data_IF_591145538495
#
_entry.id   IF_591145538495
#
_cell.length_a   1.000
_cell.length_b   1.000
_cell.length_c   1.000
_cell.angle_alpha   90.00
_cell.angle_beta   90.00
_cell.angle_gamma   90.00
#
_symmetry.space_group_name_H-M   'P 1'
#
loop_
_entity.id
_entity.type
_entity.pdbx_description
1 polymer ?
#
# COMPACT_ATOMS: atom_id res chain seq x y z
N UNK A 1 -15.79 14.98 -0.26
CA UNK A 1 -16.74 15.44 0.01
C UNK A 1 -17.06 17.25 0.33
N UNK A 2 -17.89 17.70 -0.21
CA UNK A 2 -18.23 19.14 0.30
C UNK A 2 -19.22 18.79 1.11
N UNK A 3 -19.32 19.15 2.35
CA UNK A 3 -20.02 19.25 3.04
C UNK A 3 -20.39 20.67 3.79
N UNK A 4 -21.34 21.63 3.41
CA UNK A 4 -21.94 22.50 3.96
C UNK A 4 -22.10 23.04 5.37
N UNK A 5 -21.81 22.18 6.18
CA UNK A 5 -21.65 22.49 7.65
C UNK A 5 -21.13 23.25 7.89
N UNK A 6 -21.06 24.38 8.82
CA UNK A 6 -20.21 25.31 9.67
C UNK A 6 -19.65 24.63 10.59
N UNK A 7 -18.47 24.23 10.91
CA UNK A 7 -17.82 23.83 11.87
C UNK A 7 -16.80 24.75 12.34
N UNK A 8 -16.58 25.37 13.65
CA UNK A 8 -15.92 26.42 14.20
C UNK A 8 -14.23 25.88 14.32
N UNK A 9 -13.75 26.94 13.87
CA UNK A 9 -12.30 26.69 13.36
C UNK A 9 -11.93 25.97 12.12
N UNK A 10 -12.72 25.31 10.74
CA UNK A 10 -12.05 24.61 10.03
C UNK A 10 -12.73 25.75 8.95
N UNK A 11 -11.21 25.86 7.60
CA UNK A 11 -10.85 26.48 6.43
C UNK A 11 -12.00 25.53 5.70
N UNK A 12 -13.01 26.22 4.93
CA UNK A 12 -13.29 25.61 3.66
C UNK A 12 -14.51 23.76 3.65
N UNK A 13 -14.77 24.01 2.63
CA UNK A 13 -16.00 22.79 2.84
C UNK A 13 -15.48 21.29 2.40
N UNK A 14 -14.10 21.06 2.48
CA UNK A 14 -13.43 19.77 1.88
C UNK A 14 -13.94 18.96 3.71
N UNK A 15 -13.86 17.96 3.32
CA UNK A 15 -14.32 16.01 4.17
C UNK A 15 -13.60 15.46 3.44
N UNK A 16 -13.06 14.38 4.21
CA UNK A 16 -12.58 13.31 3.28
C UNK A 16 -13.39 11.54 4.22
N UNK A 17 -14.01 11.02 3.18
CA UNK A 17 -14.30 10.01 3.07
C UNK A 17 -13.14 8.96 3.28
N UNK A 18 -12.95 8.34 4.38
CA UNK A 18 -12.12 7.42 4.88
C UNK A 18 -12.41 5.68 5.36
N UNK A 19 -12.00 4.65 4.51
CA UNK A 19 -12.68 3.62 4.23
C UNK A 19 -11.87 2.68 5.28
N UNK A 20 -12.30 2.30 6.25
CA UNK A 20 -11.40 1.04 7.33
C UNK A 20 -12.21 -0.49 6.96
N UNK A 21 -11.26 -1.38 6.27
CA UNK A 21 -12.09 -2.82 6.07
C UNK A 21 -11.41 -3.82 7.28
N UNK A 22 -12.45 -4.84 7.60
CA UNK A 22 -12.05 -6.13 8.08
C UNK A 22 -12.30 -7.35 7.40
N UNK A 23 -12.79 -8.79 7.33
CA UNK A 23 -12.57 -9.53 6.62
C UNK A 23 -14.55 -9.23 7.18
N UNK A 24 -15.08 -9.05 8.04
CA UNK A 24 -16.46 -9.01 7.99
C UNK A 24 -16.93 -7.31 7.93
N UNK A 25 -16.31 -6.97 8.13
CA UNK A 25 -16.71 -4.92 8.12
C UNK A 25 -16.24 -4.23 7.46
N UNK A 26 -17.11 -3.79 6.65
CA UNK A 26 -16.38 -2.27 5.66
C UNK A 26 -17.36 -0.95 6.85
N UNK A 27 -16.49 -0.32 6.92
CA UNK A 27 -16.54 1.07 7.55
C UNK A 27 -16.62 2.47 7.15
N UNK A 28 -17.12 2.99 7.19
CA UNK A 28 -16.98 4.41 6.24
C UNK A 28 -17.03 5.22 7.19
N UNK A 29 -16.12 6.33 7.34
CA UNK A 29 -15.99 7.95 7.79
C UNK A 29 -15.97 8.79 7.66
N UNK A 30 -16.49 9.84 7.18
CA UNK A 30 -16.64 10.98 6.72
C UNK A 30 -16.21 12.20 8.27
N UNK A 31 -14.84 12.89 7.45
CA UNK A 31 -14.03 13.55 8.70
C UNK A 31 -13.57 14.95 7.81
N UNK A 32 -13.38 15.93 8.40
CA UNK A 32 -13.12 16.98 7.73
C UNK A 32 -11.03 16.82 7.74
N UNK A 33 -10.78 15.96 8.68
CA UNK A 33 -9.13 15.64 9.15
C UNK A 33 -8.66 14.65 7.99
N UNK A 34 -7.80 14.57 7.85
CA UNK A 34 -7.17 13.60 6.85
C UNK A 34 -5.71 12.78 8.03
N UNK A 35 -5.64 13.50 9.23
CA UNK A 35 -4.78 13.36 9.87
C UNK A 35 -4.78 11.94 11.13
N UNK A 36 -3.70 11.52 11.28
CA UNK A 36 -3.51 10.14 12.28
C UNK A 36 -4.85 10.18 13.45
N UNK A 37 -5.34 11.75 13.99
CA UNK A 37 -6.89 11.50 14.49
C UNK A 37 -7.93 10.55 14.35
N UNK A 38 -7.97 10.20 12.64
CA UNK A 38 -9.25 9.92 12.38
C UNK A 38 -8.86 8.35 12.48
N UNK A 39 -8.06 7.40 12.50
CA UNK A 39 -7.42 5.98 12.71
C UNK A 39 -7.03 6.15 14.20
N UNK A 40 -6.88 6.90 14.95
CA UNK A 40 -6.79 6.98 16.27
C UNK A 40 -7.89 6.49 16.72
N UNK A 41 -9.23 7.40 16.49
CA UNK A 41 -10.39 7.39 16.61
C UNK A 41 -11.32 6.07 16.56
N UNK A 42 -11.42 5.46 15.15
CA UNK A 42 -11.81 4.42 14.80
C UNK A 42 -10.70 3.58 15.48
N UNK A 43 -9.41 3.35 15.52
CA UNK A 43 -9.15 1.95 16.53
C UNK A 43 -8.72 2.08 17.75
N UNK A 44 -9.54 3.19 18.38
CA UNK A 44 -9.94 3.25 19.95
C UNK A 44 -9.65 1.61 20.48
N UNK A 45 -9.08 1.28 21.34
CA UNK A 45 -9.10 0.01 22.33
C UNK A 45 -8.67 -1.17 21.40
N UNK A 46 -8.08 -0.96 19.80
CA UNK A 46 -7.20 -1.74 19.16
C UNK A 46 -5.71 -2.02 19.65
N UNK A 47 -5.52 -2.90 20.28
CA UNK A 47 -3.96 -3.15 20.73
C UNK A 47 -2.87 -3.43 20.16
N UNK A 48 -3.36 -4.58 19.20
CA UNK A 48 -2.24 -4.99 17.94
C UNK A 48 -3.12 -5.38 17.03
N UNK A 49 -2.15 -5.95 15.81
CA UNK A 49 -2.68 -6.20 14.32
C UNK A 49 -2.04 -5.59 13.04
N UNK A 50 -2.24 -5.76 12.47
CA UNK A 50 -1.97 -5.37 10.79
C UNK A 50 -2.80 -4.60 9.78
N UNK A 51 -2.24 -3.29 9.62
CA UNK A 51 -3.18 -2.54 8.45
C UNK A 51 -2.30 -2.73 7.20
N UNK A 52 -3.18 -3.47 6.69
CA UNK A 52 -2.55 -2.45 4.59
C UNK A 52 -3.27 -1.18 4.00
N UNK A 53 -2.33 -0.59 4.34
CA UNK A 53 -3.08 0.45 3.32
C UNK A 53 -1.85 1.36 2.34
N UNK A 54 -1.99 2.07 1.81
CA UNK A 54 -1.55 3.28 1.37
C UNK A 54 -0.46 3.88 1.94
N UNK A 55 0.39 4.45 1.46
CA UNK A 55 1.78 4.77 2.17
C UNK A 55 1.51 6.50 2.90
N UNK A 56 0.05 6.71 3.04
CA UNK A 56 0.09 7.42 3.29
C UNK A 56 0.43 8.18 5.07
N UNK A 57 0.58 9.18 5.12
CA UNK A 57 1.37 9.48 6.69
C UNK A 57 0.69 9.69 7.83
N UNK A 58 -0.89 9.49 7.47
CA UNK A 58 -1.66 9.44 9.17
C UNK A 58 -1.13 8.10 9.36
N UNK A 59 -1.03 7.06 8.79
CA UNK A 59 -1.06 5.38 9.52
C UNK A 59 0.38 5.67 9.76
N UNK A 60 1.34 5.91 9.33
CA UNK A 60 2.74 6.01 9.83
C UNK A 60 2.88 6.68 11.39
N UNK A 61 2.16 7.83 11.25
CA UNK A 61 2.39 8.49 12.73
C UNK A 61 1.55 7.50 13.13
N UNK A 62 0.64 7.34 13.41
CA UNK A 62 -0.36 6.22 14.15
C UNK A 62 0.50 5.33 14.62
N UNK A 63 1.41 4.07 13.52
CA UNK A 63 1.88 3.05 13.93
C UNK A 63 3.03 3.74 14.83
N UNK A 64 3.68 4.96 14.84
CA UNK A 64 4.45 4.85 15.41
C UNK A 64 3.97 5.20 17.05
N UNK A 65 3.10 6.00 17.35
CA UNK A 65 2.22 6.00 18.54
C UNK A 65 1.90 4.68 19.10
N UNK A 66 1.66 3.38 18.45
CA UNK A 66 1.34 2.02 18.46
C UNK A 66 1.92 1.32 18.08
N UNK A 67 3.11 0.88 18.50
CA UNK A 67 4.46 -0.19 18.74
C UNK A 67 3.82 -1.47 18.34
N UNK A 68 3.11 -2.54 18.63
CA UNK A 68 2.26 -3.66 18.38
C UNK A 68 1.19 -3.36 17.20
N UNK A 69 1.21 -2.17 16.33
CA UNK A 69 0.74 -1.96 14.92
C UNK A 69 1.51 -2.34 14.03
N UNK A 70 0.96 -3.21 13.44
CA UNK A 70 2.27 -3.16 12.31
C UNK A 70 1.45 -2.48 10.70
N UNK A 71 2.27 -1.69 10.12
CA UNK A 71 1.92 -1.50 8.87
C UNK A 71 2.60 -2.57 7.64
N UNK A 72 1.49 -3.00 7.11
CA UNK A 72 1.85 -3.59 5.45
C UNK A 72 1.34 -2.55 4.36
N UNK A 73 2.86 -1.93 3.46
CA UNK A 73 2.74 -1.53 2.67
C UNK A 73 1.72 -1.72 1.14
N UNK A 74 1.03 -1.29 0.43
CA UNK A 74 0.33 -1.48 -1.08
C UNK A 74 1.43 -1.41 -1.93
N UNK A 75 1.63 -3.09 -2.59
CA UNK A 75 2.71 -2.64 -3.47
C UNK A 75 1.78 -2.27 -4.96
N UNK A 76 0.29 -2.29 -4.95
CA UNK A 76 0.14 -1.51 -6.31
C UNK A 76 0.27 -0.31 -6.49
N UNK A 77 0.42 0.67 -5.06
CA UNK A 77 0.72 1.58 -5.51
C UNK A 77 2.50 2.08 -6.00
N UNK A 78 3.35 1.01 -5.20
CA UNK A 78 4.15 0.71 -5.71
C UNK A 78 4.89 0.66 -6.98
N UNK A 79 4.16 0.08 -7.43
CA UNK A 79 3.89 -0.59 -9.17
C UNK A 79 3.37 0.54 -10.02
N UNK A 80 2.37 1.17 -9.33
CA UNK A 80 1.83 2.53 -10.11
C UNK A 80 3.11 3.22 -10.26
N UNK A 81 4.08 3.73 -9.30
CA UNK A 81 5.66 4.53 -9.14
C UNK A 81 6.08 4.25 -10.44
N UNK A 82 6.36 2.87 -10.52
CA UNK A 82 7.17 2.67 -11.82
C UNK A 82 6.56 2.81 -12.97
N UNK A 83 5.67 2.32 -13.07
CA UNK A 83 4.44 3.46 -14.54
C UNK A 83 4.30 4.61 -14.74
N UNK A 84 4.40 5.37 -13.57
CA UNK A 84 4.56 6.67 -13.59
C UNK A 84 5.79 7.15 -14.61
N UNK A 85 6.96 6.61 -14.38
CA UNK A 85 8.25 6.52 -14.68
C UNK A 85 8.32 6.07 -15.73
N UNK A 86 8.12 5.12 -16.00
CA UNK A 86 7.96 4.63 -17.66
C UNK A 86 6.85 5.91 -18.69
N UNK A 87 6.25 6.20 -18.18
CA UNK A 87 5.01 6.84 -19.32
C UNK A 87 5.80 8.61 -19.22
N UNK A 88 6.53 8.58 -18.04
CA UNK A 88 7.05 10.42 -17.88
C UNK A 88 8.30 10.44 -18.32
N UNK A 89 9.06 9.59 -18.39
CA UNK A 89 10.73 9.33 -18.84
C UNK A 89 10.40 7.89 -19.73
N UNK A 90 10.41 8.15 -21.15
CA UNK A 90 10.70 7.11 -21.69
C UNK A 90 11.51 6.31 -21.84
N UNK A 91 12.99 6.66 -21.90
CA UNK A 91 14.08 6.19 -22.13
C UNK A 91 14.36 5.25 -20.45
N UNK A 92 13.36 5.56 -19.84
CA UNK A 92 13.36 4.75 -18.49
C UNK A 92 12.36 3.81 -18.57
N UNK A 93 11.55 3.37 -19.45
CA UNK A 93 11.10 2.93 -19.49
C UNK A 93 10.89 0.78 -19.62
N UNK A 94 11.73 0.71 -20.14
CA UNK A 94 12.10 -1.06 -20.10
C UNK A 94 12.90 -1.34 -18.96
N UNK A 95 13.52 -0.22 -18.20
CA UNK A 95 13.95 -0.52 -16.43
C UNK A 95 13.10 -0.33 -15.84
N UNK A 96 11.83 0.30 -16.13
CA UNK A 96 10.57 0.47 -14.95
C UNK A 96 10.22 -1.25 -15.25
N UNK A 97 9.45 -1.49 -16.38
CA UNK A 97 8.80 -2.04 -16.85
C UNK A 97 9.29 -3.42 -16.19
N UNK A 98 10.42 -3.61 -15.54
CA UNK A 98 11.72 -5.14 -15.31
C UNK A 98 10.69 -4.92 -13.83
N UNK A 99 10.65 -3.38 -13.47
CA UNK A 99 10.41 -3.51 -12.02
C UNK A 99 8.54 -4.00 -11.62
N UNK A 100 8.02 -3.45 -13.21
CA UNK A 100 6.55 -4.08 -13.11
C UNK A 100 6.32 -5.40 -13.20
N UNK A 101 6.82 -6.33 -14.12
CA UNK A 101 7.03 -7.28 -14.11
C UNK A 101 7.31 -7.84 -12.58
N UNK A 102 8.46 -8.34 -11.78
CA UNK A 102 9.09 -8.40 -10.59
C UNK A 102 7.36 -8.26 -9.81
N UNK A 103 7.25 -7.25 -9.53
CA UNK A 103 5.83 -6.70 -8.82
C UNK A 103 4.75 -7.48 -9.13
N UNK A 104 4.37 -8.20 -10.42
CA UNK A 104 3.78 -8.99 -11.06
C UNK A 104 3.39 -10.33 -10.30
N UNK A 105 4.92 -10.68 -10.73
CA UNK A 105 5.01 -12.18 -10.20
C UNK A 105 4.88 -12.55 -8.34
N UNK A 106 5.19 -11.30 -8.18
CA UNK A 106 5.00 -11.40 -6.25
C UNK A 106 3.26 -11.63 -6.25
N UNK A 107 2.54 -10.90 -6.98
CA UNK A 107 1.11 -11.04 -6.86
C UNK A 107 0.77 -12.50 -7.60
N UNK A 108 0.95 -12.88 -8.33
CA UNK A 108 0.62 -14.19 -8.78
C UNK A 108 1.12 -14.93 -8.34
N UNK A 109 2.66 -14.81 -7.45
CA UNK A 109 3.05 -15.93 -5.80
C UNK A 109 2.44 -16.20 -4.86
N UNK A 110 1.45 -14.88 -4.42
CA UNK A 110 0.65 -14.81 -3.56
C UNK A 110 -0.47 -15.42 -3.97
N UNK A 111 -1.17 -15.19 -5.41
CA UNK A 111 -2.83 -15.45 -5.26
C UNK A 111 -2.22 -17.31 -5.37
N UNK A 112 -1.27 -17.90 -6.43
CA UNK A 112 -1.85 -19.44 -6.03
C UNK A 112 -0.65 -19.82 -4.53
N UNK A 113 -0.24 -19.08 -4.25
CA UNK A 113 0.29 -19.38 -2.31
C UNK A 113 -1.21 -19.21 -1.67
N UNK A 114 -2.48 -18.39 -1.97
CA UNK A 114 -3.42 -18.31 -1.29
C UNK A 114 -4.78 -20.15 -1.53
N UNK A 115 -4.29 -19.96 -2.41
CA UNK A 115 -5.30 -21.30 -2.99
C UNK A 115 -4.26 -22.54 -2.75
N UNK A 116 -3.46 -23.05 -2.10
CA UNK A 116 -2.67 -24.12 -1.66
C UNK A 116 -2.72 -24.12 -0.62
N UNK A 117 -3.25 -25.84 0.17
CA UNK A 117 -3.61 -25.99 1.26
C UNK A 117 -2.60 -25.50 2.67
N UNK A 118 -3.35 -24.69 3.60
CA UNK A 118 -1.90 -24.05 4.38
C UNK A 118 -1.23 -24.96 5.10
N UNK A 119 0.05 -24.92 5.04
CA UNK A 119 1.22 -25.66 5.63
C UNK A 119 1.54 -27.34 4.52
N UNK A 120 0.92 -27.06 3.29
CA UNK A 120 1.08 -28.14 2.21
C UNK A 120 2.98 -28.24 1.65
N UNK A 121 3.18 -28.90 1.05
CA UNK A 121 4.33 -28.92 0.15
C UNK A 121 4.31 -27.16 -0.69
N UNK A 122 3.19 -27.55 -1.67
CA UNK A 122 3.07 -26.50 -2.43
C UNK A 122 2.82 -25.17 -2.07
N UNK A 123 2.42 -25.16 -0.61
CA UNK A 123 2.73 -23.98 0.19
C UNK A 123 3.77 -23.13 0.11
N UNK A 124 4.44 -24.26 1.17
CA UNK A 124 6.17 -23.83 1.30
C UNK A 124 6.50 -23.40 -0.22
N UNK A 125 6.54 -24.15 -0.65
CA UNK A 125 7.31 -24.06 -1.80
C UNK A 125 6.88 -22.14 -2.79
N UNK A 126 5.93 -22.23 -2.60
CA UNK A 126 5.68 -20.58 -3.09
C UNK A 126 5.37 -19.50 -2.06
N UNK A 127 5.87 -20.20 -1.03
CA UNK A 127 6.13 -19.39 0.31
C UNK A 127 7.45 -19.12 0.33
N UNK A 128 8.33 -20.27 -0.16
CA UNK A 128 9.50 -19.80 -0.70
C UNK A 128 10.11 -18.82 -1.27
N UNK A 129 9.61 -19.35 -2.91
CA UNK A 129 9.19 -18.60 -3.64
C UNK A 129 9.09 -17.09 -3.61
N UNK A 130 7.90 -17.05 -3.12
CA UNK A 130 7.81 -15.26 -2.89
C UNK A 130 8.70 -14.37 -1.74
N UNK A 131 8.99 -15.17 -1.09
CA UNK A 131 10.50 -14.86 -0.12
C UNK A 131 12.02 -14.71 -1.12
N UNK A 132 12.09 -15.37 -2.16
CA UNK A 132 12.88 -15.17 -2.72
C UNK A 132 13.03 -14.27 -4.02
N UNK A 133 11.79 -13.93 -4.72
CA UNK A 133 11.45 -13.27 -5.31
C UNK A 133 12.04 -11.31 -4.53
N UNK A 134 11.08 -11.96 -3.32
CA UNK A 134 11.81 -10.46 -2.51
C UNK A 134 13.53 -9.80 -2.27
N UNK A 135 13.88 -11.11 -2.12
CA UNK A 135 15.35 -11.60 -1.60
C UNK A 135 16.00 -10.37 -2.87
N UNK A 136 15.59 -10.72 -4.13
CA UNK A 136 16.07 -10.97 -5.39
C UNK A 136 16.25 -9.13 -6.09
N UNK A 137 15.24 -8.64 -5.53
CA UNK A 137 13.99 -7.23 -5.84
C UNK A 137 14.98 -6.39 -4.18
N UNK A 138 15.16 -6.74 -3.44
CA UNK A 138 16.11 -5.92 -2.58
C UNK A 138 18.01 -6.32 -2.99
N UNK A 139 18.32 -7.12 -3.64
CA UNK A 139 19.76 -6.74 -4.59
C UNK A 139 19.54 -6.07 -5.31
N UNK A 140 18.83 -6.11 -6.25
CA UNK A 140 18.37 -5.45 -7.53
C UNK A 140 18.29 -3.82 -7.00
N UNK A 141 18.01 -3.82 -6.32
CA UNK A 141 17.22 -2.28 -5.58
C UNK A 141 18.78 -1.57 -5.69
N UNK A 142 19.69 -2.49 -4.18
CA UNK A 142 20.68 -2.17 -3.72
C UNK A 142 21.63 -1.68 -4.91
N UNK A 143 21.73 -2.63 -5.88
CA UNK A 143 22.69 -2.60 -7.21
C UNK A 143 22.06 -1.08 -8.20
N UNK A 144 21.26 -1.09 -8.28
CA UNK A 144 20.33 0.22 -8.79
C UNK A 144 20.96 1.57 -8.09
N UNK A 145 20.29 1.36 -6.87
CA UNK A 145 21.21 2.63 -5.70
C UNK A 145 22.90 2.73 -5.76
N UNK A 146 23.79 1.92 -6.38
CA UNK A 146 24.83 2.10 -6.23
C UNK A 146 25.55 2.60 -8.01
N UNK A 147 24.61 2.31 -9.04
CA UNK A 147 24.86 2.88 -9.88
C UNK A 147 25.03 4.34 -9.97
N UNK A 148 26.03 4.75 -10.35
CA UNK A 148 26.02 6.54 -10.57
C UNK A 148 25.52 6.89 -11.87
N UNK A 149 25.21 5.97 -12.54
CA UNK A 149 24.90 6.37 -14.10
C UNK A 149 23.29 6.59 -13.81
N UNK A 150 22.76 5.72 -13.16
CA UNK A 150 20.89 5.84 -12.87
C UNK A 150 20.26 7.11 -13.01
N UNK A 151 19.41 7.30 -13.74
CA UNK A 151 18.96 8.82 -14.00
C UNK A 151 18.23 9.12 -12.38
N UNK A 152 18.37 10.32 -12.36
CA UNK A 152 18.39 11.12 -10.94
C UNK A 152 16.07 10.49 -10.30
N UNK A 153 15.27 10.30 -11.79
CA UNK A 153 14.16 10.03 -11.16
C UNK A 153 13.99 8.49 -10.91
N UNK A 154 14.73 7.75 -11.43
CA UNK A 154 14.72 5.93 -10.90
C UNK A 154 15.80 6.48 -9.09
N UNK A 155 16.63 6.83 -9.97
CA UNK A 155 17.39 7.00 -8.13
C UNK A 155 15.94 7.49 -7.25
N UNK A 156 15.58 8.22 -6.95
CA UNK A 156 14.29 8.88 -5.84
C UNK A 156 13.40 7.85 -6.25
N UNK A 157 13.12 7.19 -7.07
CA UNK A 157 12.15 6.05 -6.70
C UNK A 157 12.83 5.12 -5.99
N UNK A 158 13.97 4.10 -6.08
CA UNK A 158 14.75 3.48 -5.40
C UNK A 158 15.11 4.10 -4.06
N UNK A 159 15.12 4.86 -4.12
CA UNK A 159 15.07 5.59 -2.22
C UNK A 159 14.10 5.42 -1.36
N UNK A 160 12.99 5.88 -2.62
CA UNK A 160 11.31 5.82 -1.92
C UNK A 160 11.39 4.15 -1.48
N UNK A 161 11.49 3.30 -2.54
CA UNK A 161 10.90 1.80 -2.11
C UNK A 161 12.14 1.52 -1.00
N UNK A 162 13.53 1.86 -0.95
CA UNK A 162 14.11 1.26 0.15
C UNK A 162 13.49 1.54 1.64
N UNK A 163 13.25 3.11 1.46
CA UNK A 163 12.59 4.14 2.91
C UNK A 163 11.46 3.16 3.13
N UNK A 164 10.80 2.48 2.52
CA UNK A 164 9.57 2.17 2.44
C UNK A 164 9.20 0.19 2.73
N UNK A 165 11.18 -0.24 2.33
CA UNK A 165 11.08 -1.68 2.15
C UNK A 165 10.58 -3.13 3.40
N UNK A 166 10.72 -2.23 4.99
CA UNK A 166 10.21 -3.11 5.70
C UNK A 166 8.74 -3.46 5.88
N UNK A 167 8.09 -2.45 5.48
CA UNK A 167 6.40 -2.63 5.63
C UNK A 167 5.85 -3.18 4.21
N UNK A 168 6.90 -2.78 2.88
CA UNK A 168 6.44 -3.70 1.66
C UNK A 168 6.76 -5.26 1.87
N UNK A 169 7.44 -5.49 2.18
CA UNK A 169 7.64 -7.28 2.48
C UNK A 169 6.96 -7.66 3.85
N UNK A 170 5.84 -7.12 4.65
CA UNK A 170 5.45 -7.62 5.46
C UNK A 170 4.27 -8.43 5.65
N UNK A 171 3.54 -8.68 4.39
CA UNK A 171 2.56 -9.41 3.58
C UNK A 171 2.71 -10.54 3.76
N UNK A 172 3.88 -11.17 3.45
CA UNK A 172 4.65 -12.40 3.36
C UNK A 172 4.87 -12.92 4.56
N UNK A 173 4.81 -12.00 6.09
CA UNK A 173 4.91 -13.00 7.62
C UNK A 173 3.52 -12.95 7.52
N UNK A 174 2.34 -12.48 6.96
CA UNK A 174 0.51 -12.86 7.02
C UNK A 174 0.22 -13.17 6.23
N UNK A 175 -0.37 -14.85 6.55
CA UNK A 175 -0.91 -14.99 5.32
C UNK A 175 -2.42 -14.76 4.81
N UNK A 176 -3.25 -14.14 5.26
CA UNK A 176 -4.74 -13.44 5.17
C UNK A 176 -4.24 -11.78 4.51
N UNK A 177 -2.82 -11.50 4.92
CA UNK A 177 -2.40 -9.97 4.47
C UNK A 177 -2.53 -9.85 2.99
N UNK A 178 -3.23 -9.09 1.56
CA UNK A 178 -2.52 -9.11 0.63
C UNK A 178 -1.70 -8.17 0.43
N UNK A 179 -0.96 -8.37 -0.60
CA UNK A 179 0.23 -7.40 -0.84
C UNK A 179 -0.31 -5.83 -1.64
N UNK A 180 -1.43 -5.89 -1.67
CA UNK A 180 -2.10 -4.76 -1.62
C UNK A 180 -3.05 -4.27 -0.84
N UNK A 181 -3.42 -2.75 -1.27
CA UNK A 181 -5.05 -2.43 -0.01
C UNK A 181 -6.74 -2.18 -1.41
N UNK A 182 -6.13 -2.93 -2.62
CA UNK A 182 -7.30 -2.78 -3.65
C UNK A 182 -8.56 -2.96 -2.87
N UNK A 183 -8.77 -4.02 -2.04
CA UNK A 183 -10.40 -4.07 -1.22
C UNK A 183 -10.86 -2.98 -0.87
N UNK A 184 -9.90 -1.97 0.36
CA UNK A 184 -10.26 -0.86 0.98
C UNK A 184 -10.55 -0.11 -0.32
N UNK A 185 -9.41 0.57 -1.32
CA UNK A 185 -10.12 1.42 -2.72
C UNK A 185 -10.93 1.05 -3.29
N UNK A 186 -11.28 -0.30 -3.47
CA UNK A 186 -12.76 -0.67 -4.18
C UNK A 186 -14.11 0.04 -3.42
N UNK A 187 -13.72 -0.38 -1.87
CA UNK A 187 -15.26 -0.31 -1.25
C UNK A 187 -15.47 1.40 -1.43
N UNK A 188 -13.74 2.64 -1.74
CA UNK A 188 -14.13 3.74 -1.81
C UNK A 188 -15.10 4.07 -3.37
N UNK A 189 -14.15 3.23 -4.19
CA UNK A 189 -15.06 3.49 -5.40
C UNK A 189 -16.35 4.02 -5.32
N UNK A 190 -17.42 3.50 -4.92
CA UNK A 190 -18.82 3.04 -4.80
C UNK A 190 -19.21 4.47 -5.09
N UNK A 191 -19.07 4.88 -3.46
CA UNK A 191 -19.56 6.39 -2.94
C UNK A 191 -18.77 7.47 -3.31
N UNK A 192 -17.24 7.27 -4.34
CA UNK A 192 -16.72 8.25 -4.97
C UNK A 192 -17.55 8.60 -6.62
N UNK A 193 -17.94 7.35 -6.99
CA UNK A 193 -18.98 7.46 -8.34
C UNK A 193 -19.90 8.11 -7.92
N UNK A 194 -20.76 7.70 -7.08
CA UNK A 194 -21.96 8.44 -6.17
C UNK A 194 -22.00 9.90 -6.67
N UNK A 195 -20.85 10.55 -5.64
CA UNK A 195 -20.74 11.92 -6.37
C UNK A 195 -20.30 12.85 -7.31
N UNK A 196 -19.95 11.80 -8.00
CA UNK A 196 -19.38 12.21 -9.40
C UNK A 196 -20.56 12.10 -10.74
N UNK A 197 -21.97 11.43 -10.07
CA UNK A 197 -22.99 11.27 -10.97
C UNK A 197 -23.98 11.99 -10.34
N UNK A 198 -24.16 13.14 -8.77
CA UNK A 198 -25.21 13.86 -8.37
C UNK A 198 -24.86 14.60 -7.77
N UNK A 199 -23.77 15.09 -8.43
CA UNK A 199 -23.50 16.74 -8.07
C UNK A 199 -23.27 16.81 -9.82
#
# INVERSE_FOLDING_TARGET
>A
WEVFVEREGKAGHRWWLWVFQSRSVVYYVIDPSRSASVPEAVLAGVQSGVISCDRHGAYKKFARLHPRIVLSFCWAHQRRDFLTLANDYPPLADWAMIWVDRIGELFKLYDERAEAAPRGLAYRQLHGKLRSGLRTMARERHRALADRELPEPAQKLMKSMQRHWRRLREFVRHREVPPDNNSAERALRGPVVGRKNEL
#
